data_IF_805647918129
#
_entry.id   IF_805647918129
#
_cell.length_a   1.000
_cell.length_b   1.000
_cell.length_c   1.000
_cell.angle_alpha   90.00
_cell.angle_beta   90.00
_cell.angle_gamma   90.00
#
_symmetry.space_group_name_H-M   'P 1'
#
loop_
_entity.id
_entity.type
_entity.pdbx_description
1 polymer ?
#
# COMPACT_ATOMS: atom_id res chain seq x y z
N UNK A 1 1.57 6.31 -9.07
CA UNK A 1 1.29 5.85 -8.15
C UNK A 1 2.39 4.58 -7.74
N UNK A 2 3.70 4.06 -8.40
CA UNK A 2 4.69 3.24 -7.91
C UNK A 2 5.56 3.66 -7.24
N UNK A 3 6.21 4.89 -6.52
CA UNK A 3 6.88 4.72 -5.92
C UNK A 3 7.13 4.15 -4.59
N UNK A 4 7.48 3.05 -4.08
CA UNK A 4 8.01 2.82 -2.91
C UNK A 4 10.18 2.89 -2.41
N UNK A 5 9.86 4.15 -1.76
CA UNK A 5 11.09 4.17 -0.89
C UNK A 5 11.85 3.36 -0.38
N UNK A 6 12.92 1.98 -0.85
CA UNK A 6 13.24 1.20 -0.12
C UNK A 6 14.52 1.90 1.14
N UNK A 7 14.57 0.72 1.98
CA UNK A 7 15.44 0.96 3.19
C UNK A 7 15.25 2.09 4.05
N UNK A 8 13.50 2.08 3.92
CA UNK A 8 12.60 3.34 5.18
C UNK A 8 11.64 2.31 5.25
N UNK A 9 11.36 2.48 6.79
CA UNK A 9 10.15 2.23 7.26
C UNK A 9 8.97 2.88 6.83
N UNK A 10 9.15 3.90 5.95
CA UNK A 10 7.77 4.57 5.60
C UNK A 10 8.16 5.34 4.28
N UNK A 11 6.69 5.08 3.36
CA UNK A 11 7.11 5.75 1.82
C UNK A 11 6.22 6.64 1.31
N UNK A 12 5.79 7.46 0.52
CA UNK A 12 4.45 8.10 0.31
C UNK A 12 4.53 8.95 -1.34
N UNK A 13 3.80 8.50 -1.75
CA UNK A 13 3.44 9.30 -3.13
C UNK A 13 2.13 10.32 -3.33
N UNK A 14 2.29 10.52 -4.71
CA UNK A 14 0.97 11.38 -4.89
C UNK A 14 0.80 11.03 -6.61
N UNK A 15 -0.55 11.12 -6.80
CA UNK A 15 -0.82 11.16 -8.66
C UNK A 15 -2.00 11.81 -8.62
N UNK A 16 -1.88 12.67 -9.27
CA UNK A 16 -2.87 13.67 -9.90
C UNK A 16 -3.48 12.68 -10.81
N UNK A 17 -5.06 12.20 -10.69
CA UNK A 17 -5.43 12.24 -11.72
C UNK A 17 -7.07 12.75 -12.35
N UNK A 18 -6.80 13.86 -12.42
CA UNK A 18 -7.62 14.95 -12.53
C UNK A 18 -9.34 14.51 -12.78
N UNK A 19 -10.19 14.67 -12.59
CA UNK A 19 -10.51 15.70 -11.31
C UNK A 19 -9.95 15.38 -9.50
N UNK A 20 -9.75 14.25 -9.48
CA UNK A 20 -9.20 13.53 -8.40
C UNK A 20 -7.70 13.09 -7.63
N UNK A 21 -7.22 13.85 -6.33
CA UNK A 21 -6.28 13.62 -6.52
C UNK A 21 -6.07 12.17 -5.25
N UNK A 22 -5.01 11.34 -5.65
CA UNK A 22 -4.60 10.53 -4.86
C UNK A 22 -3.37 10.42 -4.37
N UNK A 23 -3.48 10.29 -2.88
CA UNK A 23 -1.94 10.20 -1.98
C UNK A 23 -2.11 8.82 -1.05
N UNK A 24 -0.98 8.54 -0.96
CA UNK A 24 -0.74 7.06 -0.93
C UNK A 24 0.55 7.47 0.48
N UNK A 25 0.19 6.34 1.63
CA UNK A 25 1.72 5.76 2.63
C UNK A 25 1.60 4.27 2.83
N UNK A 26 2.43 4.20 2.83
CA UNK A 26 2.44 2.59 2.71
C UNK A 26 3.76 2.90 4.73
N UNK A 27 3.41 2.31 5.52
CA UNK A 27 4.43 2.34 6.88
C UNK A 27 4.43 0.55 7.11
N UNK A 28 5.42 0.00 6.87
CA UNK A 28 6.47 -0.61 7.11
C UNK A 28 6.91 -1.02 8.90
N UNK A 29 6.65 0.15 9.89
CA UNK A 29 7.23 0.18 10.79
C UNK A 29 6.80 -1.10 12.09
N UNK A 30 5.62 -1.95 11.74
CA UNK A 30 5.13 -2.94 12.15
C UNK A 30 5.57 -4.06 11.88
N UNK A 31 6.43 -4.98 10.86
CA UNK A 31 6.71 -5.69 10.04
C UNK A 31 6.50 -7.06 10.62
N UNK A 32 6.53 -8.47 10.53
CA UNK A 32 5.57 -8.83 9.10
C UNK A 32 4.61 -7.85 8.87
N UNK A 33 3.57 -7.14 9.53
CA UNK A 33 2.48 -6.60 10.02
C UNK A 33 2.48 -5.20 8.87
N UNK A 34 2.18 -5.10 8.23
CA UNK A 34 2.40 -3.52 7.73
C UNK A 34 0.75 -2.64 6.93
N UNK A 35 0.88 -1.25 6.84
CA UNK A 35 0.12 -0.68 6.08
C UNK A 35 -0.06 0.15 5.01
N UNK A 36 -1.07 0.31 4.47
CA UNK A 36 -1.50 1.35 3.64
C UNK A 36 -2.41 2.22 3.64
N UNK A 37 -2.00 3.81 3.94
CA UNK A 37 -2.96 4.38 3.95
C UNK A 37 -3.35 5.42 2.49
N UNK A 38 -4.40 5.44 2.17
CA UNK A 38 -4.68 5.82 0.92
C UNK A 38 -5.83 7.44 1.70
N UNK A 39 -5.56 8.27 1.07
CA UNK A 39 -6.48 9.54 0.72
C UNK A 39 -6.64 10.14 -0.38
N UNK A 40 -7.72 9.76 -1.00
CA UNK A 40 -8.24 10.41 -2.19
C UNK A 40 -9.38 11.71 -2.06
N UNK A 41 -9.10 12.43 -2.51
CA UNK A 41 -9.69 13.83 -2.83
C UNK A 41 -10.31 14.30 -4.43
N UNK A 42 -11.99 14.46 -4.19
CA UNK A 42 -11.96 15.09 -5.58
C UNK A 42 -13.48 14.97 -5.55
N UNK A 43 -14.34 15.60 -6.83
CA UNK A 43 -15.94 15.69 -6.93
C UNK A 43 -16.39 14.02 -7.69
N UNK A 44 -15.63 12.88 -7.90
CA UNK A 44 -15.46 11.60 -8.17
C UNK A 44 -15.54 11.16 -6.84
N UNK A 45 -14.32 10.99 -6.23
CA UNK A 45 -14.10 10.14 -4.88
C UNK A 45 -13.45 10.73 -3.78
N UNK A 46 -14.49 10.63 -2.94
CA UNK A 46 -13.42 11.15 -1.39
C UNK A 46 -13.73 10.38 -0.53
N UNK A 47 -12.12 9.65 0.15
CA UNK A 47 -12.74 8.44 0.61
C UNK A 47 -11.22 8.72 1.39
N UNK A 48 -10.93 7.83 2.47
CA UNK A 48 -9.74 7.31 3.34
C UNK A 48 -10.05 5.79 3.37
N UNK A 49 -9.05 5.01 2.95
CA UNK A 49 -8.77 3.87 3.17
C UNK A 49 -7.84 3.29 3.73
N UNK A 50 -8.16 2.21 4.54
CA UNK A 50 -6.84 1.58 5.47
C UNK A 50 -6.44 -0.06 5.11
N UNK A 51 -5.69 -0.02 4.86
CA UNK A 51 -5.22 -1.86 4.54
C UNK A 51 -3.86 -1.91 5.66
N UNK A 52 -4.79 -3.13 5.63
CA UNK A 52 -3.28 -4.54 6.64
C UNK A 52 -2.94 -5.16 5.74
N UNK A 53 -1.96 -5.36 5.66
CA UNK A 53 -0.88 -6.47 4.83
C UNK A 53 -0.30 -7.33 5.70
N UNK A 54 -0.73 -8.84 5.68
CA UNK A 54 0.34 -9.83 6.49
C UNK A 54 0.51 -10.82 5.80
N UNK A 55 1.61 -11.89 5.27
CA UNK A 55 2.07 -12.95 5.26
C UNK A 55 0.75 -13.73 5.17
N UNK A 56 0.23 -14.37 4.37
CA UNK A 56 -0.80 -15.66 4.72
C UNK A 56 0.31 -16.62 5.34
N UNK A 57 -0.27 -16.96 6.45
CA UNK A 57 1.01 -18.12 7.42
C UNK A 57 0.52 -19.45 6.40
N UNK A 58 -0.43 -19.88 5.78
CA UNK A 58 -0.31 -20.92 5.29
C UNK A 58 0.45 -21.42 4.21
N UNK A 59 1.21 -22.27 4.62
CA UNK A 59 2.62 -22.91 3.65
C UNK A 59 1.79 -23.12 2.22
N UNK A 60 2.77 -21.90 1.71
CA UNK A 60 2.31 -22.25 0.34
C UNK A 60 2.48 -23.19 -0.84
N UNK A 61 1.46 -23.53 -1.51
CA UNK A 61 1.75 -25.11 -2.14
C UNK A 61 3.17 -24.56 -2.93
N UNK A 62 4.25 -25.33 -2.68
CA UNK A 62 5.76 -25.74 -3.02
C UNK A 62 5.26 -26.39 -4.33
N UNK A 63 5.54 -25.61 -5.18
CA UNK A 63 5.71 -26.24 -6.54
C UNK A 63 7.17 -27.67 -5.98
N UNK A 64 7.11 -28.76 -6.17
CA UNK A 64 8.00 -29.73 -6.03
C UNK A 64 8.62 -29.77 -7.26
N UNK A 65 9.52 -28.86 -8.10
CA UNK A 65 10.21 -29.20 -9.41
C UNK A 65 11.04 -30.32 -9.25
N UNK A 66 11.21 -31.88 -10.11
CA UNK A 66 12.32 -32.65 -10.01
C UNK A 66 13.27 -32.27 -10.44
#
# INVERSE_FOLDING_TARGET
FHGIALGRDQSRDVHDCPPDRYAVRHDFGQWPEWRVEWRVRGPRKDYAMWTACRRDPSPGAGRVGK
#
